data_IF_351170014420
#
_entry.id   IF_351170014420
#
_cell.length_a   1.000
_cell.length_b   1.000
_cell.length_c   1.000
_cell.angle_alpha   90.00
_cell.angle_beta   90.00
_cell.angle_gamma   90.00
#
_symmetry.space_group_name_H-M   'P 1'
#
loop_
_entity.id
_entity.type
_entity.pdbx_description
1 polymer ?
#
# COMPACT_ATOMS: atom_id res chain seq x y z
N UNK A 1 16.18 1.00 -21.59
CA UNK A 1 15.04 1.85 -20.87
C UNK A 1 13.94 1.53 -21.77
N UNK A 2 13.30 1.30 -21.17
CA UNK A 2 11.46 1.13 -21.77
C UNK A 2 10.91 2.84 -21.19
N UNK A 3 10.14 3.21 -22.00
CA UNK A 3 8.88 4.39 -21.77
C UNK A 3 7.44 3.70 -21.52
N UNK A 4 7.22 3.86 -20.18
CA UNK A 4 5.64 3.70 -20.09
C UNK A 4 4.94 4.74 -20.85
N UNK A 5 4.42 4.45 -21.13
CA UNK A 5 3.40 5.04 -22.34
C UNK A 5 2.49 5.71 -21.41
N UNK A 6 1.51 6.93 -21.57
CA UNK A 6 0.52 7.62 -20.77
C UNK A 6 -0.85 6.71 -21.53
N UNK A 7 -0.75 5.63 -22.61
CA UNK A 7 -2.04 4.94 -22.25
C UNK A 7 -2.02 3.85 -21.38
N UNK A 8 -1.09 3.34 -21.04
CA UNK A 8 -1.01 2.52 -19.93
C UNK A 8 -1.41 3.26 -18.29
N UNK A 9 -1.28 4.48 -18.39
CA UNK A 9 -1.68 5.27 -17.28
C UNK A 9 -3.34 5.41 -17.33
N UNK A 10 -3.69 5.76 -18.37
CA UNK A 10 -5.21 6.18 -18.76
C UNK A 10 -6.13 4.61 -18.59
N UNK A 11 -5.39 3.63 -18.72
CA UNK A 11 -5.86 1.88 -18.64
C UNK A 11 -6.10 1.66 -16.74
N UNK A 12 -4.77 1.86 -16.24
CA UNK A 12 -4.37 1.51 -15.05
C UNK A 12 -5.77 2.59 -13.87
N UNK A 13 -5.92 3.96 -14.31
CA UNK A 13 -6.92 4.55 -13.77
C UNK A 13 -8.45 4.34 -13.92
N UNK A 14 -8.60 3.80 -15.72
CA UNK A 14 -9.66 3.27 -15.77
C UNK A 14 -10.37 2.29 -15.27
N UNK A 15 -8.89 1.25 -14.38
CA UNK A 15 -9.22 -0.11 -14.21
C UNK A 15 -9.67 -0.03 -12.57
N UNK A 16 -8.95 1.33 -12.19
CA UNK A 16 -8.99 1.83 -10.62
C UNK A 16 -10.81 1.98 -10.57
N UNK A 17 -10.92 3.53 -11.36
CA UNK A 17 -12.50 3.82 -11.27
C UNK A 17 -13.49 2.71 -11.64
N UNK A 18 -13.38 1.46 -12.79
CA UNK A 18 -14.06 0.63 -12.68
C UNK A 18 -14.61 -0.55 -12.13
N UNK A 19 -13.27 -0.94 -10.92
CA UNK A 19 -13.57 -1.66 -10.06
C UNK A 19 -13.93 -1.27 -8.64
N UNK A 20 -13.58 0.19 -8.30
CA UNK A 20 -13.93 1.13 -7.44
C UNK A 20 -15.67 1.31 -7.55
N UNK A 21 -16.08 1.45 -8.45
CA UNK A 21 -17.57 1.51 -8.72
C UNK A 21 -18.40 0.11 -8.71
N UNK A 22 -17.69 -0.51 -9.22
CA UNK A 22 -18.70 -2.28 -9.02
C UNK A 22 -18.58 -2.59 -7.84
N UNK A 23 -17.39 -2.76 -7.05
CA UNK A 23 -17.22 -2.79 -5.37
C UNK A 23 -18.31 -1.53 -4.67
N UNK A 24 -18.77 -0.58 -4.73
CA UNK A 24 -19.73 0.14 -4.41
C UNK A 24 -21.18 -0.05 -4.66
N UNK A 25 -21.01 -0.76 -5.46
CA UNK A 25 -22.69 -1.59 -6.15
C UNK A 25 -23.03 -2.72 -5.52
N UNK A 26 -21.86 -3.39 -5.44
CA UNK A 26 -21.97 -4.95 -4.93
C UNK A 26 -22.43 -4.97 -3.32
N UNK A 27 -21.51 -3.65 -2.84
CA UNK A 27 -21.96 -3.59 -1.49
C UNK A 27 -23.50 -3.01 -1.32
N UNK A 28 -24.52 -3.74 -1.78
CA UNK A 28 -26.03 -3.56 -1.43
C UNK A 28 -26.14 -4.46 0.18
N UNK A 29 -26.10 -3.74 1.20
CA UNK A 29 -26.50 -3.52 2.37
C UNK A 29 -25.76 -3.36 3.99
N UNK A 30 -25.44 -1.80 3.49
CA UNK A 30 -25.25 -1.31 5.10
C UNK A 30 -26.61 -1.50 5.95
N UNK A 31 -26.61 -2.63 6.50
CA UNK A 31 -27.35 -2.83 8.00
C UNK A 31 -27.52 -0.99 8.31
N UNK A 32 -28.15 -0.52 8.00
CA UNK A 32 -29.38 0.92 8.72
C UNK A 32 -28.64 0.59 10.62
N UNK A 33 -27.54 1.08 10.74
CA UNK A 33 -27.52 1.48 12.14
C UNK A 33 -28.91 2.17 12.61
N UNK A 34 -29.62 1.47 13.84
CA UNK A 34 -30.79 1.87 13.95
C UNK A 34 -31.14 2.78 14.97
N UNK A 35 -29.73 3.03 15.50
CA UNK A 35 -29.33 3.56 16.65
C UNK A 35 -29.07 5.19 16.27
N UNK A 36 -30.15 5.98 17.47
CA UNK A 36 -30.14 7.42 17.36
C UNK A 36 -29.26 7.93 18.26
N UNK A 37 -28.87 7.33 19.51
CA UNK A 37 -28.15 7.61 19.96
C UNK A 37 -26.67 7.48 19.42
N UNK A 38 -25.93 6.24 18.47
CA UNK A 38 -25.22 6.25 17.80
C UNK A 38 -24.77 7.57 16.60
N UNK A 39 -25.68 7.96 15.91
CA UNK A 39 -25.78 8.86 14.85
C UNK A 39 -25.40 10.02 15.60
N UNK A 40 -25.82 10.73 17.28
CA UNK A 40 -25.12 11.98 17.66
C UNK A 40 -23.69 12.02 18.08
N UNK A 41 -23.14 10.72 17.94
CA UNK A 41 -21.82 10.37 18.03
C UNK A 41 -20.92 10.23 16.64
N UNK A 42 -21.11 10.16 15.52
CA UNK A 42 -20.92 10.10 14.26
C UNK A 42 -19.93 11.10 14.19
N UNK A 43 -20.35 12.60 14.57
CA UNK A 43 -19.50 14.03 13.99
C UNK A 43 -18.56 14.09 14.98
N UNK A 44 -18.03 12.73 16.30
CA UNK A 44 -17.29 12.80 16.75
C UNK A 44 -16.15 11.52 16.10
N UNK A 45 -16.44 10.77 16.23
CA UNK A 45 -15.80 9.77 15.11
C UNK A 45 -15.04 10.05 13.95
N UNK A 46 -16.11 10.60 13.17
CA UNK A 46 -15.59 11.12 11.55
C UNK A 46 -14.32 12.41 12.41
N UNK A 47 -14.43 13.09 13.40
CA UNK A 47 -13.51 13.79 14.14
C UNK A 47 -12.09 13.05 14.18
N UNK A 48 -12.57 12.23 14.76
CA UNK A 48 -11.32 11.72 15.81
C UNK A 48 -10.96 10.70 14.35
N UNK A 49 -11.45 9.90 13.09
CA UNK A 49 -10.88 9.64 12.03
C UNK A 49 -9.56 10.61 11.46
N UNK A 50 -10.12 11.86 10.94
CA UNK A 50 -9.30 12.53 10.59
C UNK A 50 -8.61 12.92 11.23
N UNK A 51 -8.88 13.41 12.29
CA UNK A 51 -7.37 13.65 13.17
C UNK A 51 -6.35 12.98 13.32
N UNK A 52 -6.64 11.30 13.21
CA UNK A 52 -6.26 10.14 13.40
C UNK A 52 -5.38 10.07 11.97
N UNK A 53 -6.26 10.56 10.39
CA UNK A 53 -5.42 10.39 9.73
C UNK A 53 -4.20 11.36 9.29
N UNK A 54 -5.26 12.78 9.80
CA UNK A 54 -3.82 13.89 9.37
C UNK A 54 -2.24 13.46 10.47
N UNK A 55 -2.58 12.79 11.69
CA UNK A 55 -1.34 12.35 12.19
C UNK A 55 -0.46 11.32 11.96
N UNK A 56 -0.98 10.31 11.07
CA UNK A 56 -0.33 9.42 10.61
C UNK A 56 0.54 9.77 9.29
N UNK A 57 -0.59 10.69 8.41
CA UNK A 57 0.28 11.47 7.17
C UNK A 57 1.69 12.19 7.21
N UNK A 58 1.55 13.41 8.70
CA UNK A 58 2.33 13.78 9.19
C UNK A 58 3.68 13.17 9.67
N UNK A 59 3.33 12.08 10.61
CA UNK A 59 4.62 11.14 10.70
C UNK A 59 5.06 10.52 9.88
N UNK A 60 4.56 10.12 8.64
CA UNK A 60 5.19 9.34 7.49
C UNK A 60 5.77 10.82 7.09
N UNK A 61 5.80 11.25 6.64
CA UNK A 61 6.22 12.65 6.31
C UNK A 61 7.73 13.38 7.12
N UNK A 62 7.69 13.44 7.99
CA UNK A 62 8.72 13.40 8.97
C UNK A 62 9.34 12.30 9.13
N UNK A 63 9.33 11.10 8.72
CA UNK A 63 10.08 9.80 9.18
C UNK A 63 10.64 10.26 7.14
N UNK A 64 10.03 10.41 6.34
CA UNK A 64 10.67 10.56 5.40
C UNK A 64 11.60 11.41 4.85
N UNK A 65 11.23 12.61 5.14
CA UNK A 65 12.36 13.04 5.32
C UNK A 65 13.41 13.72 5.83
N UNK A 66 13.02 12.97 7.11
CA UNK A 66 14.35 13.02 8.00
C UNK A 66 15.36 11.52 8.07
N UNK A 67 14.91 10.48 7.18
CA UNK A 67 15.19 9.48 7.00
C UNK A 67 16.60 9.95 5.44
N UNK A 68 15.81 11.09 4.63
CA UNK A 68 16.31 10.63 3.39
C UNK A 68 17.32 11.97 4.13
N UNK A 69 17.43 12.81 4.15
CA UNK A 69 18.34 14.00 4.76
C UNK A 69 19.44 13.16 5.41
N UNK A 70 19.17 11.98 6.09
CA UNK A 70 20.02 11.43 6.62
C UNK A 70 21.33 10.61 5.84
N UNK A 71 20.35 10.19 5.05
CA UNK A 71 20.85 9.19 3.58
C UNK A 71 22.01 10.04 2.66
N UNK A 72 21.54 10.98 2.46
CA UNK A 72 21.85 12.11 1.57
C UNK A 72 23.05 12.40 1.87
N UNK A 73 23.23 12.84 3.21
CA UNK A 73 24.17 13.48 4.09
C UNK A 73 25.70 12.03 4.15
N UNK A 74 25.04 10.79 4.36
CA UNK A 74 25.97 9.75 4.64
C UNK A 74 26.53 9.23 3.02
N UNK A 75 26.10 10.08 1.91
CA UNK A 75 26.66 9.53 0.71
C UNK A 75 25.61 8.81 0.17
N UNK A 76 25.00 8.22 -0.06
CA UNK A 76 23.45 7.16 0.00
C UNK A 76 23.00 8.03 -1.68
N UNK A 77 23.28 7.31 -2.88
CA UNK A 77 22.71 7.91 -3.87
C UNK A 77 20.86 7.88 -3.88
N UNK A 78 20.14 9.38 -4.74
CA UNK A 78 19.40 9.21 -4.79
C UNK A 78 18.26 8.75 -4.89
N UNK A 79 18.86 7.24 -6.20
CA UNK A 79 17.68 6.44 -6.43
C UNK A 79 18.12 5.34 -5.77
N UNK A 80 18.51 5.22 -4.94
CA UNK A 80 18.97 4.07 -3.58
C UNK A 80 17.55 4.67 -2.63
N UNK A 81 17.73 5.58 -2.02
CA UNK A 81 16.76 6.49 -1.07
C UNK A 81 15.66 6.41 -1.55
N UNK A 82 15.15 6.72 -2.78
CA UNK A 82 13.73 6.78 -3.55
C UNK A 82 13.52 5.17 -3.59
N UNK A 83 14.11 4.79 -3.96
CA UNK A 83 13.79 2.78 -4.12
C UNK A 83 14.06 2.12 -2.81
N UNK A 84 14.53 2.76 -1.86
CA UNK A 84 14.07 1.73 -0.39
C UNK A 84 13.40 3.17 0.59
N UNK A 85 14.17 3.84 0.96
CA UNK A 85 13.81 4.98 2.63
C UNK A 85 12.47 5.26 1.97
N UNK A 86 11.75 6.10 0.65
CA UNK A 86 11.06 7.01 0.74
C UNK A 86 9.71 5.90 0.11
N UNK A 87 9.89 4.48 -0.61
CA UNK A 87 8.83 3.71 -0.69
C UNK A 87 8.81 2.74 0.75
N UNK A 88 9.67 2.65 1.32
CA UNK A 88 9.33 2.07 3.11
C UNK A 88 8.32 3.10 4.05
N UNK A 89 8.95 4.23 3.89
CA UNK A 89 8.45 4.78 4.84
C UNK A 89 7.01 6.13 4.66
N UNK A 90 6.41 5.72 3.09
CA UNK A 90 5.38 5.86 2.58
C UNK A 90 4.63 4.78 3.10
N UNK A 91 5.01 3.24 3.35
CA UNK A 91 4.19 2.31 3.72
C UNK A 91 3.84 2.17 5.18
N UNK A 92 4.58 2.71 5.72
CA UNK A 92 4.98 2.90 7.59
C UNK A 92 3.66 3.09 8.22
N UNK A 93 2.76 3.85 7.43
CA UNK A 93 1.47 4.43 8.32
C UNK A 93 0.35 3.07 7.99
N UNK A 94 0.43 2.46 7.18
CA UNK A 94 -0.37 1.27 6.60
C UNK A 94 0.27 -0.39 7.53
N UNK A 95 1.22 -0.10 7.93
CA UNK A 95 2.08 -0.95 8.39
C UNK A 95 1.67 -1.16 10.15
N UNK A 96 1.82 0.45 10.50
CA UNK A 96 1.39 0.39 12.07
C UNK A 96 -0.19 0.52 12.21
N UNK A 97 -1.10 0.52 11.17
CA UNK A 97 -2.78 0.78 10.97
C UNK A 97 -3.12 -0.75 11.28
N UNK A 98 -2.49 -1.69 10.31
CA UNK A 98 -2.40 -3.06 9.93
C UNK A 98 -1.96 -3.66 11.49
N UNK A 99 -0.95 -3.59 11.98
CA UNK A 99 -0.45 -4.50 12.96
C UNK A 99 -1.25 -4.27 14.61
N UNK A 100 -1.97 -3.00 14.05
CA UNK A 100 -3.00 -2.45 15.30
C UNK A 100 -4.35 -2.87 15.19
N UNK A 101 -4.63 -2.92 14.18
CA UNK A 101 -5.89 -4.19 14.01
C UNK A 101 -6.22 -5.13 14.13
N UNK A 102 -4.95 -6.29 13.74
CA UNK A 102 -5.02 -7.48 14.22
C UNK A 102 -4.35 -7.61 15.55
N UNK A 103 -4.16 -6.60 16.52
CA UNK A 103 -3.94 -6.68 17.83
C UNK A 103 -5.07 -6.76 18.37
N UNK A 104 -6.16 -5.88 17.85
CA UNK A 104 -7.55 -5.72 18.27
C UNK A 104 -8.23 -6.89 17.59
N UNK A 105 -8.08 -8.22 16.81
CA UNK A 105 -8.48 -8.81 16.52
C UNK A 105 -9.62 -8.87 15.26
N UNK A 106 -9.07 -7.74 14.55
CA UNK A 106 -9.34 -7.39 13.21
C UNK A 106 -8.76 -7.81 12.12
N UNK A 107 -8.65 -8.60 11.86
CA UNK A 107 -7.79 -9.34 10.54
C UNK A 107 -8.51 -9.12 9.29
N UNK A 108 -9.27 -9.62 9.29
CA UNK A 108 -9.66 -8.42 7.58
C UNK A 108 -9.66 -7.47 7.45
N UNK A 109 -9.75 -6.31 8.82
CA UNK A 109 -9.32 -5.06 8.35
C UNK A 109 -8.22 -4.80 7.78
N UNK A 110 -7.03 -4.91 8.57
CA UNK A 110 -5.80 -5.80 8.11
C UNK A 110 -5.30 -5.96 6.87
N UNK A 111 -6.09 -7.18 6.45
CA UNK A 111 -6.04 -7.64 5.53
C UNK A 111 -6.35 -6.21 4.31
N UNK A 112 -7.90 -5.65 4.25
CA UNK A 112 -8.14 -4.91 3.37
C UNK A 112 -7.32 -3.87 3.59
N UNK A 113 -6.80 -3.31 4.21
CA UNK A 113 -5.97 -1.88 4.61
C UNK A 113 -4.62 -2.39 3.45
N UNK A 114 -4.10 -3.49 3.91
CA UNK A 114 -2.76 -4.01 2.75
C UNK A 114 -3.11 -4.70 1.45
N UNK A 115 -4.08 -4.86 1.02
CA UNK A 115 -4.62 -5.55 -0.59
C UNK A 115 -5.16 -4.25 -0.92
N UNK A 116 -6.24 -2.98 0.02
CA UNK A 116 -6.86 -1.69 -0.93
C UNK A 116 -5.85 -1.05 -1.23
N UNK A 117 -4.67 -0.74 -0.20
CA UNK A 117 -3.41 0.01 -0.57
C UNK A 117 -2.39 -0.36 -1.99
N UNK A 118 -2.21 -1.43 -1.70
CA UNK A 118 -1.43 -2.01 -3.25
C UNK A 118 -2.05 -1.64 -4.38
N UNK A 119 -3.66 -2.36 -4.25
CA UNK A 119 -4.36 -1.49 -5.39
C UNK A 119 -4.33 -0.29 -5.16
N UNK A 120 -4.30 0.71 -5.02
CA UNK A 120 -4.45 2.07 -5.13
C UNK A 120 -3.08 2.45 -5.91
N UNK A 121 -1.82 1.95 -5.12
CA UNK A 121 -0.60 2.36 -5.22
C UNK A 121 -0.34 2.06 -7.02
N UNK A 122 -0.80 0.80 -7.25
CA UNK A 122 -0.46 0.50 -8.47
C UNK A 122 -1.56 0.45 -9.72
N UNK A 123 -2.69 0.92 -9.61
CA UNK A 123 -3.86 1.59 -9.83
C UNK A 123 -3.94 3.02 -10.61
N UNK A 124 -4.29 3.45 -9.38
CA UNK A 124 -4.40 5.06 -9.38
C UNK A 124 -3.06 5.74 -9.54
N UNK A 125 -2.45 5.37 -8.08
CA UNK A 125 -1.18 6.42 -8.14
C UNK A 125 0.06 6.31 -9.57
N UNK A 126 0.12 5.06 -9.52
CA UNK A 126 1.05 4.65 -11.20
C UNK A 126 0.36 5.18 -12.06
N UNK A 127 -0.93 5.09 -12.31
CA UNK A 127 -1.15 5.35 -13.19
C UNK A 127 -1.45 6.82 -13.35
N UNK A 128 -1.81 7.39 -12.59
CA UNK A 128 -1.39 8.97 -12.56
C UNK A 128 0.05 9.36 -13.15
N UNK A 129 0.98 8.66 -12.61
CA UNK A 129 2.51 9.40 -12.59
C UNK A 129 2.69 8.81 -14.10
N UNK A 130 2.56 7.99 -15.02
CA UNK A 130 2.30 7.92 -16.21
C UNK A 130 1.37 9.17 -17.27
N UNK A 131 0.48 9.04 -16.68
CA UNK A 131 -0.14 10.53 -17.24
C UNK A 131 0.45 11.76 -17.48
N UNK A 132 1.44 11.86 -16.09
CA UNK A 132 1.80 13.64 -15.72
C UNK A 132 2.82 13.33 -16.62
N UNK A 133 3.56 12.05 -16.67
CA UNK A 133 5.10 12.06 -17.04
C UNK A 133 5.56 10.90 -17.27
N UNK A 134 6.24 10.97 -18.65
CA UNK A 134 7.08 9.82 -18.76
C UNK A 134 7.89 9.32 -18.00
N UNK A 135 7.49 8.06 -17.63
CA UNK A 135 8.53 7.29 -16.66
C UNK A 135 9.70 6.62 -17.65
N UNK A 136 10.69 7.08 -17.49
CA UNK A 136 12.05 5.64 -17.77
C UNK A 136 12.05 5.00 -16.75
N UNK A 137 11.55 3.36 -17.42
CA UNK A 137 12.12 2.51 -16.15
C UNK A 137 13.01 1.53 -16.52
N UNK A 138 14.12 1.32 -15.70
CA UNK A 138 14.77 0.25 -16.18
C UNK A 138 14.11 -1.09 -16.04
N UNK A 139 14.18 -1.66 -17.50
CA UNK A 139 13.71 -2.97 -17.25
C UNK A 139 14.19 -4.23 -16.34
N UNK A 140 15.24 -4.17 -16.35
CA UNK A 140 15.56 -5.59 -14.92
C UNK A 140 15.13 -5.06 -13.71
N UNK A 141 15.01 -3.71 -13.29
CA UNK A 141 14.65 -3.31 -11.73
C UNK A 141 13.13 -3.64 -11.80
N UNK A 142 12.46 -3.52 -12.94
CA UNK A 142 11.24 -3.69 -13.47
C UNK A 142 10.35 -4.93 -13.17
N UNK A 143 11.52 -5.62 -13.59
CA UNK A 143 11.03 -7.29 -13.98
C UNK A 143 11.04 -8.00 -12.37
N UNK A 144 12.29 -7.42 -11.86
CA UNK A 144 12.39 -8.22 -10.56
C UNK A 144 10.79 -7.91 -9.68
N UNK A 145 11.21 -6.53 -9.47
CA UNK A 145 9.67 -5.90 -9.05
C UNK A 145 8.74 -6.93 -9.13
N UNK A 146 8.20 -7.12 -10.04
CA UNK A 146 6.62 -7.29 -10.50
C UNK A 146 6.87 -8.70 -10.46
N UNK A 147 7.89 -9.65 -10.64
CA UNK A 147 8.00 -11.14 -9.85
C UNK A 147 7.97 -11.39 -8.85
N UNK A 148 8.55 -10.39 -8.10
CA UNK A 148 8.26 -10.68 -6.71
C UNK A 148 7.03 -10.31 -5.87
N UNK A 149 6.66 -9.03 -6.35
CA UNK A 149 5.10 -8.38 -6.44
C UNK A 149 3.89 -9.46 -6.37
N UNK A 150 4.31 -10.43 -7.53
CA UNK A 150 3.34 -11.70 -8.24
C UNK A 150 3.56 -12.62 -7.18
N UNK A 151 4.52 -12.95 -7.09
CA UNK A 151 4.88 -14.13 -6.66
C UNK A 151 4.59 -14.44 -4.43
N UNK A 152 4.63 -12.55 -4.20
CA UNK A 152 4.19 -12.77 -2.96
C UNK A 152 2.36 -12.88 -2.72
N UNK A 153 1.80 -11.71 -3.91
CA UNK A 153 0.37 -12.19 -4.33
C UNK A 153 -0.40 -13.57 -4.15
N UNK A 154 0.21 -14.03 -5.01
CA UNK A 154 0.00 -15.68 -5.25
C UNK A 154 0.20 -16.49 -4.01
N UNK A 155 1.07 -16.26 -3.06
CA UNK A 155 1.84 -17.01 -1.81
C UNK A 155 0.42 -16.37 -0.76
N UNK A 156 0.20 -15.00 -0.78
CA UNK A 156 -0.76 -14.18 0.11
C UNK A 156 -2.10 -15.02 -0.28
N UNK A 157 -2.47 -15.19 -1.65
CA UNK A 157 -4.04 -15.86 -2.07
C UNK A 157 -4.10 -16.79 -1.38
N UNK A 158 -3.31 -18.06 -1.80
CA UNK A 158 -3.41 -19.63 -1.09
C UNK A 158 -3.60 -19.48 0.55
N UNK A 159 -2.48 -18.47 1.04
CA UNK A 159 -2.85 -17.88 2.54
C UNK A 159 -3.62 -17.72 3.11
N UNK A 160 -4.55 -16.99 2.68
CA UNK A 160 -6.10 -16.23 2.55
C UNK A 160 -7.26 -17.70 2.40
N UNK A 161 -6.80 -18.39 1.86
CA UNK A 161 -7.78 -19.52 1.20
C UNK A 161 -7.62 -20.76 2.30
N UNK A 162 -6.90 -20.69 2.76
CA UNK A 162 -6.58 -21.74 4.19
C UNK A 162 -7.44 -21.25 4.99
N UNK A 163 -7.73 -20.34 5.18
CA UNK A 163 -8.51 -19.21 5.94
C UNK A 163 -7.95 -18.88 7.58
N UNK A 164 -6.60 -18.96 7.59
CA UNK A 164 -5.59 -19.00 8.80
C UNK A 164 -4.59 -18.38 8.61
N UNK A 165 -4.25 -16.84 8.71
CA UNK A 165 -2.57 -16.51 8.65
C UNK A 165 -2.17 -16.44 10.14
N UNK A 166 -1.19 -17.66 10.67
CA UNK A 166 -0.44 -17.72 11.17
C UNK A 166 0.77 -17.04 11.48
N UNK A 167 2.02 -17.31 12.36
CA UNK A 167 3.17 -16.79 12.14
C UNK A 167 4.16 -17.20 11.18
N UNK A 168 3.93 -18.55 11.26
CA UNK A 168 4.76 -19.10 9.72
C UNK A 168 4.71 -18.55 8.38
N UNK A 169 3.34 -18.20 8.06
CA UNK A 169 2.95 -17.70 6.07
C UNK A 169 4.05 -16.53 6.40
N UNK A 170 3.46 -15.38 7.36
CA UNK A 170 4.48 -14.43 7.71
C UNK A 170 5.73 -14.18 7.35
N UNK A 171 6.40 -14.78 8.35
CA UNK A 171 8.08 -15.02 8.42
C UNK A 171 8.19 -16.14 6.96
N UNK A 172 7.57 -16.52 5.86
CA UNK A 172 7.59 -16.64 4.58
C UNK A 172 7.40 -15.71 3.70
N UNK A 173 6.71 -14.98 3.84
CA UNK A 173 6.12 -13.28 3.07
C UNK A 173 7.54 -12.53 3.32
N UNK A 174 8.01 -12.12 4.65
CA UNK A 174 9.24 -11.83 5.37
C UNK A 174 10.75 -12.07 4.45
N UNK A 175 10.73 -13.98 4.36
CA UNK A 175 11.89 -13.71 3.83
C UNK A 175 11.90 -13.81 2.35
N UNK A 176 10.84 -13.75 1.39
CA UNK A 176 10.46 -13.24 0.42
C UNK A 176 11.33 -11.73 0.02
N UNK A 177 10.67 -10.96 1.05
CA UNK A 177 10.87 -9.71 0.95
C UNK A 177 12.18 -9.49 1.47
N UNK A 178 12.76 -10.05 2.72
CA UNK A 178 14.31 -9.97 2.76
C UNK A 178 15.19 -10.31 1.22
N UNK A 179 15.05 -11.52 0.80
CA UNK A 179 15.53 -12.00 -0.86
C UNK A 179 15.36 -10.79 -1.52
N UNK A 180 13.94 -10.23 -2.35
CA UNK A 180 13.95 -9.41 -3.14
C UNK A 180 14.53 -7.88 -2.59
N UNK A 181 14.76 -7.48 -1.32
CA UNK A 181 15.70 -6.20 -0.95
C UNK A 181 17.02 -6.79 -1.24
N UNK A 182 18.00 -8.03 -0.93
CA UNK A 182 19.16 -8.31 -1.21
C UNK A 182 19.77 -8.25 -2.92
N UNK A 183 18.37 -9.01 -3.51
CA UNK A 183 18.82 -9.21 -4.68
C UNK A 183 18.49 -8.13 -5.42
N UNK A 184 17.79 -7.06 -5.38
CA UNK A 184 17.49 -5.57 -5.72
C UNK A 184 18.17 -4.81 -5.51
N UNK A 185 18.82 -4.55 -4.07
CA UNK A 185 19.61 -3.42 -4.53
C UNK A 185 21.06 -3.71 -3.98
N UNK A 186 21.14 -5.05 -3.35
CA UNK A 186 22.73 -5.68 -3.05
C UNK A 186 23.61 -5.97 -4.40
#
# INVERSE_FOLDING_TARGET
MGYASQIVGVFLVAIFFYNTYELARKKGSVEEISDEAEKSKVGKYVAKSVLGFIGVVACAYVIVESASFIALSAGVPSIIIGGTIVAFGTSVPELVTSIDSVRKGFLELALGNIIGSCFLNTTLILGLTFLISPVSVNISAFSALVFFSLLSTIILSYILQNAKVRKREGIILLIIYIIFIVTSFG
#
